data_IF_235050665137
#
_entry.id   IF_235050665137
#
_cell.length_a   1.000
_cell.length_b   1.000
_cell.length_c   1.000
_cell.angle_alpha   90.00
_cell.angle_beta   90.00
_cell.angle_gamma   90.00
#
_symmetry.space_group_name_H-M   'P 1'
#
loop_
_entity.id
_entity.type
_entity.pdbx_description
1 polymer ?
#
# COMPACT_ATOMS: atom_id res chain seq x y z
N UNK A 1 26.20 -31.91 -15.95
CA UNK A 1 25.35 -30.30 -15.62
C UNK A 1 26.16 -29.06 -15.34
N UNK A 2 26.68 -28.72 -16.86
CA UNK A 2 27.11 -27.61 -17.20
C UNK A 2 26.91 -26.16 -16.72
N UNK A 3 27.66 -25.87 -16.19
CA UNK A 3 27.18 -24.04 -15.22
C UNK A 3 27.56 -23.08 -16.39
N UNK A 4 26.84 -22.21 -17.08
CA UNK A 4 26.76 -21.26 -18.14
C UNK A 4 27.96 -20.55 -17.47
N UNK A 5 28.83 -20.02 -18.41
CA UNK A 5 29.62 -18.31 -18.28
C UNK A 5 28.63 -17.32 -18.37
N UNK A 6 28.59 -16.48 -17.26
CA UNK A 6 27.98 -15.15 -17.05
C UNK A 6 29.26 -14.35 -18.02
N UNK A 7 28.75 -13.79 -19.09
CA UNK A 7 28.95 -12.83 -20.23
C UNK A 7 29.09 -11.80 -19.70
N UNK A 8 30.94 -11.34 -19.70
CA UNK A 8 31.64 -9.92 -19.48
C UNK A 8 30.64 -8.51 -20.09
N UNK A 9 29.40 -8.49 -19.47
CA UNK A 9 28.98 -7.47 -20.19
C UNK A 9 29.29 -5.88 -19.11
N UNK A 10 30.14 -5.00 -20.06
CA UNK A 10 29.95 -3.87 -19.15
C UNK A 10 29.06 -3.15 -19.24
N UNK A 11 28.43 -2.50 -18.18
CA UNK A 11 27.61 -1.61 -18.07
C UNK A 11 26.32 -1.48 -16.66
N UNK A 12 26.40 -0.44 -16.34
CA UNK A 12 25.55 0.22 -15.38
C UNK A 12 25.08 -0.61 -13.87
N UNK A 13 24.86 -0.03 -12.68
CA UNK A 13 24.20 -0.34 -11.80
C UNK A 13 23.54 -1.13 -11.68
N UNK A 14 23.26 -2.51 -12.07
CA UNK A 14 22.66 -3.84 -11.91
C UNK A 14 22.72 -4.08 -10.75
N UNK A 15 21.60 -3.97 -9.74
CA UNK A 15 21.24 -4.49 -8.64
C UNK A 15 21.73 -5.72 -8.16
N UNK A 16 23.00 -5.90 -7.48
CA UNK A 16 23.43 -6.81 -7.19
C UNK A 16 22.66 -8.18 -7.15
N UNK A 17 22.56 -8.98 -8.10
CA UNK A 17 21.71 -10.30 -7.31
C UNK A 17 22.22 -10.96 -6.27
N UNK A 18 21.63 -11.29 -5.32
CA UNK A 18 21.24 -12.21 -4.06
C UNK A 18 22.08 -13.55 -4.66
N UNK A 19 23.32 -13.95 -3.78
CA UNK A 19 23.91 -15.40 -4.15
C UNK A 19 22.49 -16.32 -4.11
N UNK A 20 21.87 -17.31 -5.17
CA UNK A 20 21.25 -18.29 -3.97
C UNK A 20 21.74 -19.35 -3.26
N UNK A 21 20.30 -20.27 -2.46
CA UNK A 21 20.80 -20.89 -1.56
C UNK A 21 21.88 -22.10 -2.69
N UNK A 22 21.54 -22.52 -3.10
CA UNK A 22 22.15 -23.42 -3.90
C UNK A 22 23.60 -23.70 -4.07
N UNK A 23 23.67 -22.32 -4.65
CA UNK A 23 25.23 -21.89 -4.72
C UNK A 23 26.20 -21.40 -3.73
N UNK A 24 25.38 -21.36 -2.71
CA UNK A 24 26.35 -20.78 -1.25
C UNK A 24 25.97 -22.26 -0.45
N UNK A 25 25.70 -23.68 -0.55
CA UNK A 25 25.62 -24.90 -0.37
C UNK A 25 27.15 -25.49 -0.99
N UNK A 26 27.11 -25.03 -2.38
CA UNK A 26 28.16 -25.58 -2.83
C UNK A 26 29.39 -25.27 -2.95
N UNK A 27 29.66 -23.77 -2.93
CA UNK A 27 30.77 -22.90 -2.70
C UNK A 27 31.56 -23.75 -1.59
N UNK A 28 30.30 -23.93 0.13
CA UNK A 28 30.67 -24.35 1.16
C UNK A 28 31.35 -25.99 0.76
N UNK A 29 30.57 -26.93 0.94
CA UNK A 29 30.92 -27.91 0.48
C UNK A 29 32.18 -28.24 -0.25
N UNK A 30 32.45 -27.31 -1.79
CA UNK A 30 34.03 -27.05 -2.10
C UNK A 30 35.18 -26.38 -1.70
N UNK A 31 34.68 -25.95 -0.71
CA UNK A 31 36.17 -25.25 0.44
C UNK A 31 36.01 -26.01 1.44
N UNK A 32 34.97 -26.99 1.89
CA UNK A 32 35.32 -27.91 3.27
C UNK A 32 36.32 -29.26 2.90
N UNK A 33 35.96 -29.72 1.10
CA UNK A 33 36.79 -30.96 0.92
C UNK A 33 37.96 -30.69 0.62
N UNK A 34 38.76 -29.56 0.77
CA UNK A 34 39.84 -28.58 0.23
C UNK A 34 40.37 -28.17 1.23
N UNK A 35 39.66 -28.08 2.49
CA UNK A 35 40.20 -27.96 3.80
C UNK A 35 40.85 -29.08 4.77
N UNK A 36 41.72 -28.51 5.08
CA UNK A 36 42.76 -29.65 6.50
C UNK A 36 42.26 -28.87 7.80
N UNK A 37 42.28 -29.39 9.01
CA UNK A 37 42.38 -28.80 9.73
C UNK A 37 41.21 -27.73 9.94
N UNK A 38 40.43 -27.58 9.49
CA UNK A 38 39.12 -26.47 9.73
C UNK A 38 40.04 -25.09 8.67
N UNK A 39 41.37 -25.18 8.49
CA UNK A 39 41.85 -24.41 7.43
C UNK A 39 41.74 -24.57 6.08
N UNK A 40 41.49 -23.16 5.68
CA UNK A 40 41.95 -22.95 3.78
C UNK A 40 43.39 -22.87 3.56
N UNK A 41 43.31 -23.79 2.48
CA UNK A 41 44.78 -23.97 2.18
C UNK A 41 45.01 -22.19 1.00
N UNK A 42 46.17 -22.01 1.29
CA UNK A 42 46.34 -20.63 0.17
C UNK A 42 46.14 -20.76 -1.17
N UNK A 43 45.35 -19.95 -1.70
CA UNK A 43 44.65 -20.13 -3.01
C UNK A 43 43.66 -20.48 -3.34
N UNK A 44 43.29 -21.66 -2.28
CA UNK A 44 41.77 -22.34 -2.15
C UNK A 44 40.39 -21.09 -2.59
N UNK A 45 40.69 -20.02 -2.07
CA UNK A 45 39.20 -19.45 -2.51
C UNK A 45 39.83 -18.43 -3.78
N UNK A 46 41.04 -18.57 -4.40
CA UNK A 46 41.01 -18.10 -5.85
C UNK A 46 40.84 -18.79 -6.84
N UNK A 47 40.66 -19.62 -6.28
CA UNK A 47 40.61 -21.03 -7.01
C UNK A 47 39.09 -21.09 -7.14
N UNK A 48 37.87 -20.62 -5.73
CA UNK A 48 36.61 -20.84 -5.73
C UNK A 48 35.90 -19.55 -6.74
N UNK A 49 36.67 -18.69 -6.50
CA UNK A 49 36.61 -16.87 -7.43
C UNK A 49 36.01 -17.78 -8.44
N UNK A 50 37.03 -18.59 -9.55
CA UNK A 50 37.43 -18.61 -10.76
C UNK A 50 36.17 -19.99 -11.14
N UNK A 51 35.92 -20.58 -10.26
CA UNK A 51 34.80 -21.86 -10.51
C UNK A 51 33.59 -21.60 -10.77
N UNK A 52 33.10 -20.57 -9.57
CA UNK A 52 31.60 -19.82 -8.98
C UNK A 52 31.19 -18.38 -9.48
N UNK A 53 32.28 -17.94 -9.80
CA UNK A 53 32.44 -16.15 -10.24
C UNK A 53 31.91 -15.58 -9.38
N UNK A 54 32.17 -15.85 -8.24
CA UNK A 54 31.47 -14.94 -7.08
C UNK A 54 33.04 -13.76 -6.08
N UNK A 55 32.54 -12.87 -6.25
CA UNK A 55 33.26 -11.82 -5.16
C UNK A 55 34.04 -12.35 -3.90
N UNK A 56 35.64 -13.00 -4.17
CA UNK A 56 36.11 -13.61 -2.58
C UNK A 56 35.84 -13.11 -1.25
N UNK A 57 35.21 -11.77 -1.19
CA UNK A 57 34.41 -11.49 0.06
C UNK A 57 33.36 -12.16 0.12
N UNK A 58 32.60 -12.61 -1.00
CA UNK A 58 31.20 -13.10 -0.43
C UNK A 58 31.29 -15.01 0.12
N UNK A 59 32.71 -15.19 -0.42
CA UNK A 59 33.54 -16.79 0.01
C UNK A 59 33.85 -16.87 0.85
N UNK A 60 34.65 -15.66 1.08
CA UNK A 60 34.96 -15.71 2.82
C UNK A 60 33.80 -15.80 3.62
N UNK A 61 32.78 -14.77 3.31
CA UNK A 61 31.81 -14.82 4.43
C UNK A 61 31.07 -16.40 4.51
N UNK A 62 30.62 -17.01 3.22
CA UNK A 62 30.12 -18.17 2.95
C UNK A 62 30.90 -19.29 4.09
N UNK A 63 32.23 -18.80 4.09
CA UNK A 63 33.36 -19.86 5.13
C UNK A 63 33.09 -19.75 6.24
N UNK A 64 33.09 -18.22 6.50
CA UNK A 64 32.59 -17.91 8.21
C UNK A 64 31.35 -18.65 8.59
N UNK A 65 30.24 -18.62 7.58
CA UNK A 65 29.26 -18.71 8.12
C UNK A 65 28.76 -20.44 7.87
N UNK A 66 30.61 -21.26 8.18
CA UNK A 66 30.39 -22.73 7.98
C UNK A 66 29.32 -23.32 8.67
N UNK A 67 29.59 -22.82 10.33
CA UNK A 67 28.97 -23.71 11.51
C UNK A 67 27.82 -23.83 11.75
N UNK A 68 26.89 -22.77 10.65
CA UNK A 68 25.32 -22.44 10.83
C UNK A 68 24.52 -22.64 9.81
N UNK A 69 24.18 -24.46 9.12
CA UNK A 69 23.81 -24.71 8.04
C UNK A 69 22.52 -24.34 7.85
N UNK A 70 21.82 -23.75 8.79
CA UNK A 70 20.63 -22.24 8.52
C UNK A 70 21.14 -21.06 7.80
N UNK A 71 22.64 -20.62 8.26
CA UNK A 71 22.51 -19.70 7.57
C UNK A 71 23.39 -19.32 6.19
N UNK A 72 23.22 -20.63 5.89
CA UNK A 72 23.51 -20.71 4.13
C UNK A 72 22.65 -20.84 3.24
N UNK A 73 21.12 -21.78 4.10
CA UNK A 73 20.24 -22.28 3.12
C UNK A 73 19.20 -20.61 3.55
N UNK A 74 18.83 -20.47 4.55
CA UNK A 74 18.21 -19.12 4.40
C UNK A 74 18.04 -18.11 3.67
N UNK A 75 16.93 -17.51 2.99
CA UNK A 75 17.43 -16.17 2.22
C UNK A 75 17.82 -14.82 3.45
N UNK A 76 18.70 -14.22 2.21
CA UNK A 76 19.19 -12.95 2.78
C UNK A 76 18.17 -12.23 3.41
N UNK A 77 17.67 -11.93 5.04
CA UNK A 77 16.97 -11.18 5.28
C UNK A 77 16.82 -10.08 4.55
N UNK A 78 15.32 -9.42 4.58
CA UNK A 78 14.94 -8.63 4.08
C UNK A 78 15.47 -7.29 5.04
N UNK A 79 15.84 -6.15 4.35
CA UNK A 79 16.11 -5.06 5.59
C UNK A 79 14.75 -4.29 5.98
N UNK A 80 14.69 -4.26 7.33
CA UNK A 80 13.91 -3.97 8.25
C UNK A 80 13.27 -2.44 7.31
N UNK A 81 11.86 -2.48 6.88
CA UNK A 81 11.24 -1.17 6.50
C UNK A 81 11.67 -0.47 7.94
N UNK A 82 11.85 1.23 7.29
CA UNK A 82 11.81 2.09 8.06
C UNK A 82 10.46 2.23 8.82
N UNK A 83 10.84 2.94 10.04
CA UNK A 83 9.59 2.71 11.30
C UNK A 83 9.02 3.81 10.71
N UNK A 84 7.38 4.04 10.34
CA UNK A 84 6.86 5.47 10.49
C UNK A 84 6.47 6.09 11.91
N UNK A 85 7.17 7.13 11.54
CA UNK A 85 7.29 8.00 12.75
C UNK A 85 6.05 8.18 13.33
N UNK A 86 5.22 7.54 13.30
CA UNK A 86 3.79 7.51 14.32
C UNK A 86 2.73 6.83 14.22
N UNK A 87 3.04 5.95 15.07
CA UNK A 87 2.06 4.75 15.57
C UNK A 87 0.36 4.24 15.01
N UNK A 88 0.05 3.62 15.32
CA UNK A 88 -1.50 3.72 14.13
C UNK A 88 -2.48 3.83 15.59
N UNK A 89 -2.13 3.94 16.79
CA UNK A 89 -3.08 4.45 18.24
C UNK A 89 -2.99 5.92 18.21
N UNK A 90 -1.25 6.53 17.85
CA UNK A 90 -1.59 8.02 17.80
C UNK A 90 -2.12 8.69 16.61
N UNK A 91 -2.26 7.57 15.30
CA UNK A 91 -2.89 8.45 14.32
C UNK A 91 -4.63 8.26 14.44
N UNK A 92 -4.93 7.00 15.24
CA UNK A 92 -6.50 6.67 16.11
C UNK A 92 -6.95 7.95 16.84
N UNK A 93 -6.19 8.40 17.31
CA UNK A 93 -6.37 9.87 18.75
C UNK A 93 -6.32 10.81 17.78
N UNK A 94 -5.13 10.85 16.55
CA UNK A 94 -5.82 12.45 16.29
C UNK A 94 -6.80 12.80 15.37
N UNK A 95 -6.90 11.28 14.80
CA UNK A 95 -8.09 11.53 14.20
C UNK A 95 -9.53 11.59 14.66
N UNK A 96 -9.36 10.98 16.01
CA UNK A 96 -10.56 11.01 16.79
C UNK A 96 -10.93 12.36 17.08
N UNK A 97 -9.89 12.80 17.85
CA UNK A 97 -9.84 14.44 18.19
C UNK A 97 -10.49 15.82 17.06
N UNK A 98 -10.07 15.15 15.85
CA UNK A 98 -10.39 15.97 14.88
C UNK A 98 -12.13 16.81 14.83
N UNK A 99 -12.75 17.26 14.64
CA UNK A 99 -14.32 17.63 14.67
C UNK A 99 -14.79 16.47 13.07
N UNK A 100 -15.98 16.26 13.56
CA UNK A 100 -16.58 15.72 12.62
C UNK A 100 -16.67 16.01 11.03
N UNK A 101 -17.30 17.36 11.45
CA UNK A 101 -17.45 17.76 9.71
C UNK A 101 -16.11 18.06 8.88
N UNK A 102 -14.72 17.71 9.58
CA UNK A 102 -13.37 18.12 9.00
C UNK A 102 -13.17 16.15 8.42
N UNK A 103 -13.49 15.39 8.81
CA UNK A 103 -13.02 14.39 8.44
C UNK A 103 -13.73 13.71 7.18
N UNK A 104 -14.48 14.66 6.33
CA UNK A 104 -14.87 14.38 5.06
C UNK A 104 -14.04 14.28 3.98
N UNK A 105 -12.94 15.25 4.04
CA UNK A 105 -11.97 14.62 2.84
C UNK A 105 -10.43 14.91 3.98
N UNK A 106 -9.53 13.80 3.13
CA UNK A 106 -8.52 13.94 3.03
C UNK A 106 -7.99 15.36 3.31
N UNK A 107 -7.97 16.07 2.72
CA UNK A 107 -7.40 17.23 3.08
C UNK A 107 -7.95 17.94 4.51
N UNK A 108 -9.26 18.23 4.58
CA UNK A 108 -9.58 19.11 5.45
C UNK A 108 -9.20 18.00 6.77
N UNK A 109 -9.49 16.40 6.69
CA UNK A 109 -8.56 15.73 7.89
C UNK A 109 -7.21 16.16 8.18
N UNK A 110 -6.32 16.34 6.78
CA UNK A 110 -4.80 16.95 7.16
C UNK A 110 -4.90 18.18 7.95
N UNK A 111 -5.37 19.18 7.44
CA UNK A 111 -5.25 19.92 8.43
C UNK A 111 -5.95 19.92 9.99
N UNK A 112 -6.79 19.59 9.81
CA UNK A 112 -7.25 19.04 11.52
C UNK A 112 -6.21 18.38 12.05
N UNK A 113 -5.72 16.90 11.62
CA UNK A 113 -5.25 16.39 12.43
C UNK A 113 -3.48 16.47 12.66
N UNK A 114 -3.38 17.48 11.73
CA UNK A 114 -1.86 17.92 11.55
C UNK A 114 -0.70 16.81 11.10
N UNK A 115 -2.14 15.83 10.64
CA UNK A 115 -1.18 14.65 9.60
C UNK A 115 -0.82 14.80 8.23
N UNK A 116 0.10 14.40 7.60
CA UNK A 116 0.20 14.42 6.39
C UNK A 116 -0.44 13.92 5.43
N UNK A 117 -0.92 14.78 4.64
CA UNK A 117 -1.95 13.62 3.82
C UNK A 117 -1.52 12.57 2.91
N UNK A 118 -0.37 12.39 2.38
CA UNK A 118 -0.15 11.66 2.74
C UNK A 118 0.16 10.36 3.27
N UNK A 119 0.69 10.57 4.06
CA UNK A 119 0.45 9.63 5.79
C UNK A 119 -1.16 8.94 5.65
N UNK A 120 -1.65 9.73 5.86
CA UNK A 120 -3.70 9.41 5.49
C UNK A 120 -4.14 8.91 4.75
N UNK A 121 -3.52 9.26 3.52
CA UNK A 121 -4.17 7.87 2.03
C UNK A 121 -3.35 6.77 1.85
N UNK A 122 -2.35 6.79 2.64
CA UNK A 122 -1.70 5.36 2.81
C UNK A 122 -2.39 4.29 3.95
N UNK A 123 -2.59 5.14 4.69
CA UNK A 123 -3.67 4.29 6.26
C UNK A 123 -4.31 4.12 5.91
N UNK A 124 -5.26 5.07 4.92
CA UNK A 124 -6.74 4.30 3.75
C UNK A 124 -6.54 3.27 3.39
N UNK A 125 -5.72 3.52 2.30
CA UNK A 125 -5.34 2.18 1.55
C UNK A 125 -4.58 0.90 2.70
N UNK A 126 -4.00 1.08 3.19
CA UNK A 126 -3.83 -0.46 4.22
C UNK A 126 -4.82 -0.69 5.27
N UNK A 127 -6.06 -0.04 4.67
CA UNK A 127 -7.07 -0.18 5.89
C UNK A 127 -6.98 -0.31 7.69
N UNK A 128 -6.34 0.39 7.92
CA UNK A 128 -5.76 1.24 8.97
C UNK A 128 -7.13 2.07 9.49
N UNK A 129 -7.32 2.99 8.86
CA UNK A 129 -8.00 3.81 8.23
C UNK A 129 -9.84 3.41 7.31
N UNK A 130 -10.59 3.92 8.16
CA UNK A 130 -11.37 3.68 6.93
C UNK A 130 -12.92 4.39 6.40
N UNK A 131 -13.26 4.77 5.60
CA UNK A 131 -14.16 5.94 5.53
C UNK A 131 -15.43 5.47 6.12
N UNK A 132 -16.25 5.84 6.47
CA UNK A 132 -17.59 5.57 7.11
C UNK A 132 -18.24 7.07 6.35
N UNK A 133 -19.52 6.19 5.89
CA UNK A 133 -21.06 7.61 5.12
C UNK A 133 -22.08 6.90 5.99
N UNK A 134 -22.56 8.34 6.88
CA UNK A 134 -23.09 8.09 7.88
C UNK A 134 -24.51 8.59 6.57
N UNK A 135 -25.76 7.70 6.30
CA UNK A 135 -26.89 8.28 5.75
C UNK A 135 -27.84 8.57 6.58
N UNK A 136 -28.10 9.90 7.78
CA UNK A 136 -28.62 10.20 8.65
C UNK A 136 -30.09 10.10 7.53
N UNK A 137 -31.42 10.01 7.70
CA UNK A 137 -32.39 9.95 7.20
C UNK A 137 -32.69 11.27 8.02
N UNK A 138 -33.13 12.73 7.29
CA UNK A 138 -33.28 13.49 8.33
C UNK A 138 -34.73 13.03 9.24
N UNK A 139 -34.92 13.26 10.46
CA UNK A 139 -36.04 13.16 10.69
C UNK A 139 -37.27 14.34 10.44
N UNK A 140 -38.41 13.63 10.06
CA UNK A 140 -39.53 14.27 9.25
C UNK A 140 -40.27 14.71 10.16
N UNK A 141 -40.28 16.15 10.49
CA UNK A 141 -40.90 17.21 11.45
C UNK A 141 -41.77 17.71 11.02
N UNK A 142 -43.46 17.71 11.47
CA UNK A 142 -44.68 17.99 10.88
C UNK A 142 -44.53 19.43 9.67
N UNK A 143 -43.76 20.31 9.49
CA UNK A 143 -43.20 21.54 9.24
C UNK A 143 -42.25 20.93 7.91
N UNK A 144 -41.92 19.53 7.74
CA UNK A 144 -40.82 19.50 6.23
C UNK A 144 -42.04 17.71 5.66
N UNK A 145 -43.22 17.98 6.50
CA UNK A 145 -44.09 16.99 5.91
C UNK A 145 -45.20 18.08 5.08
N UNK A 146 -46.01 19.13 5.94
CA UNK A 146 -46.30 20.30 5.40
C UNK A 146 -45.58 21.09 3.67
N UNK A 147 -44.54 20.89 4.11
CA UNK A 147 -43.45 21.67 3.24
C UNK A 147 -43.56 20.37 1.90
N UNK A 148 -43.85 19.43 1.85
CA UNK A 148 -43.61 18.34 0.97
C UNK A 148 -45.51 18.32 0.48
N UNK A 149 -46.15 18.26 1.25
CA UNK A 149 -47.48 18.34 0.49
C UNK A 149 -47.73 19.21 0.17
N UNK A 150 -47.03 20.74 0.17
CA UNK A 150 -47.18 21.91 -0.37
C UNK A 150 -47.09 21.91 -1.98
N UNK A 151 -45.45 21.39 -1.69
CA UNK A 151 -44.68 21.03 -3.02
C UNK A 151 -45.47 20.31 -3.84
N UNK A 152 -45.88 19.23 -3.74
CA UNK A 152 -46.87 18.18 -4.08
C UNK A 152 -48.38 18.66 -4.96
N UNK A 153 -48.64 19.47 -3.81
CA UNK A 153 -49.89 20.18 -4.45
C UNK A 153 -49.82 21.13 -5.68
N UNK A 154 -48.68 21.90 -5.79
CA UNK A 154 -47.65 22.80 -6.58
C UNK A 154 -47.75 22.31 -7.94
N UNK A 155 -47.17 21.23 -7.74
CA UNK A 155 -47.04 20.06 -8.92
C UNK A 155 -47.85 19.03 -9.55
N UNK A 156 -49.57 19.18 -9.04
CA UNK A 156 -50.24 17.69 -9.33
C UNK A 156 -50.97 19.00 -10.67
N UNK A 157 -51.06 19.31 -11.07
CA UNK A 157 -51.81 19.62 -12.62
C UNK A 157 -53.26 19.11 -12.56
N UNK A 158 -54.12 19.51 -11.90
CA UNK A 158 -55.70 19.19 -11.77
C UNK A 158 -55.97 19.70 -12.95
N UNK A 159 -55.72 18.18 -13.81
CA UNK A 159 -56.83 18.30 -15.60
C UNK A 159 -58.49 18.36 -15.04
N UNK A 160 -59.14 19.43 -14.58
CA UNK A 160 -60.49 19.34 -14.92
C UNK A 160 -61.04 19.43 -16.46
N UNK A 161 -61.06 18.42 -16.94
CA UNK A 161 -61.20 18.12 -18.45
C UNK A 161 -59.86 17.71 -19.38
N UNK A 162 -59.96 16.87 -19.99
CA UNK A 162 -59.72 16.41 -21.21
C UNK A 162 -58.43 16.44 -22.04
N UNK A 163 -57.52 16.03 -22.33
CA UNK A 163 -56.68 15.74 -23.78
C UNK A 163 -55.50 16.33 -23.46
N UNK A 164 -54.73 15.13 -23.11
CA UNK A 164 -52.96 15.06 -23.33
C UNK A 164 -52.23 15.96 -23.03
N UNK A 165 -50.99 16.07 -22.03
CA UNK A 165 -49.77 16.18 -22.25
C UNK A 165 -49.07 15.85 -21.58
N UNK A 166 -48.81 14.35 -21.70
CA UNK A 166 -47.29 13.16 -20.89
C UNK A 166 -46.69 13.73 -21.66
N UNK A 167 -45.20 13.70 -20.61
CA UNK A 167 -43.73 13.36 -20.89
C UNK A 167 -43.43 14.75 -21.91
N UNK A 168 -42.86 15.92 -21.09
CA UNK A 168 -41.60 16.87 -21.08
C UNK A 168 -41.53 17.61 -19.85
N UNK A 169 -40.93 17.19 -18.84
CA UNK A 169 -40.10 17.48 -17.38
C UNK A 169 -40.06 16.49 -16.20
N UNK A 170 -39.80 15.65 -16.61
CA UNK A 170 -39.38 14.84 -15.68
C UNK A 170 -37.83 14.19 -15.87
N UNK A 171 -36.99 14.85 -16.50
CA UNK A 171 -35.64 13.91 -16.43
C UNK A 171 -34.51 15.10 -16.55
N UNK A 172 -35.19 16.58 -16.77
CA UNK A 172 -34.09 17.97 -16.26
C UNK A 172 -33.39 18.21 -14.70
N UNK A 173 -34.52 17.81 -14.00
CA UNK A 173 -34.62 18.22 -12.22
C UNK A 173 -33.42 17.23 -11.65
N UNK A 174 -33.42 16.00 -11.56
CA UNK A 174 -32.30 15.02 -11.24
C UNK A 174 -30.77 15.18 -11.19
N UNK A 175 -30.65 15.66 -12.27
CA UNK A 175 -29.08 16.00 -12.30
C UNK A 175 -28.51 17.18 -11.69
N UNK A 176 -29.48 18.33 -11.45
CA UNK A 176 -28.84 19.65 -10.51
C UNK A 176 -28.79 19.68 -9.37
N UNK A 177 -29.83 18.85 -8.36
CA UNK A 177 -29.90 18.54 -7.02
C UNK A 177 -28.92 17.70 -6.58
N UNK A 178 -28.26 16.67 -7.52
CA UNK A 178 -27.74 15.43 -6.66
C UNK A 178 -26.24 16.14 -6.56
N UNK A 179 -26.06 17.49 -7.36
CA UNK A 179 -24.63 18.26 -7.74
C UNK A 179 -24.25 19.21 -6.37
N UNK A 180 -25.58 19.92 -6.39
CA UNK A 180 -25.74 20.86 -5.15
C UNK A 180 -25.64 20.61 -3.42
N UNK A 181 -25.91 18.91 -3.42
CA UNK A 181 -25.79 18.77 -2.15
C UNK A 181 -24.23 18.43 -1.44
N UNK A 182 -23.41 18.78 -2.06
CA UNK A 182 -21.81 18.66 -1.20
C UNK A 182 -21.22 20.08 -0.72
N UNK A 183 -22.13 20.73 -1.10
CA UNK A 183 -21.25 22.58 -1.19
C UNK A 183 -22.59 23.89 -0.32
N UNK A 184 -23.49 23.29 0.24
CA UNK A 184 -24.34 23.98 1.12
C UNK A 184 -24.57 23.16 2.35
N UNK A 185 -23.15 23.01 3.38
CA UNK A 185 -23.47 22.55 4.79
C UNK A 185 -22.47 23.26 5.17
N UNK A 186 -21.82 24.75 4.90
CA UNK A 186 -21.17 24.86 6.15
C UNK A 186 -21.18 24.93 7.26
#
# INVERSE_FOLDING_TARGET
AELAKPTTGNGTHARRKAIPANTRVAVAVFLATRSKEGHLRYGTVSLAVKVFYISRAAIEQIWALRNEPSSLVLPRKAYPRRSTRLSKEEIAERVAAAPLCQRQTIRSLAAASGIARSTLHRHLKNRILRRFICRVKPKLSEAHKLQRLSWALDHVQRAIGTSYFLLIILQEVFCTVLMQCMMLYI
#
